data_IF_041081453484
#
_entry.id   IF_041081453484
#
_cell.length_a   1.000
_cell.length_b   1.000
_cell.length_c   1.000
_cell.angle_alpha   90.00
_cell.angle_beta   90.00
_cell.angle_gamma   90.00
#
_symmetry.space_group_name_H-M   'P 1'
#
loop_
_entity.id
_entity.type
_entity.pdbx_description
1 polymer ?
#
# COMPACT_ATOMS: atom_id res chain seq x y z
N UNK A 1 4.97 -16.29 -8.76
CA UNK A 1 5.96 -14.74 -8.02
C UNK A 1 5.26 -14.24 -9.16
N UNK A 2 4.12 -13.32 -9.00
CA UNK A 2 4.11 -12.25 -9.81
C UNK A 2 4.41 -10.96 -9.99
N UNK A 3 5.91 -10.68 -9.65
CA UNK A 3 7.01 -9.55 -9.83
C UNK A 3 6.83 -9.28 -11.33
N UNK A 4 5.97 -7.38 -11.51
CA UNK A 4 6.21 -7.01 -12.03
C UNK A 4 7.57 -6.38 -12.67
N UNK A 5 7.42 -6.58 -14.29
CA UNK A 5 9.00 -6.21 -14.95
C UNK A 5 9.17 -5.05 -15.20
N UNK A 6 10.36 -4.52 -15.30
CA UNK A 6 10.92 -3.12 -15.73
C UNK A 6 9.89 -2.20 -16.31
N UNK A 7 9.36 -3.33 -17.54
CA UNK A 7 8.20 -1.79 -18.36
C UNK A 7 6.99 -1.83 -17.85
N UNK A 8 7.15 -2.57 -16.99
CA UNK A 8 5.87 -2.66 -16.12
C UNK A 8 5.66 -1.56 -14.62
N UNK A 9 6.70 -0.97 -14.79
CA UNK A 9 7.03 0.30 -13.29
C UNK A 9 7.61 -0.31 -12.77
N UNK A 10 8.17 -1.60 -12.36
CA UNK A 10 8.96 -1.59 -11.06
C UNK A 10 10.34 -0.92 -11.34
N UNK A 11 10.61 -0.61 -9.65
CA UNK A 11 11.92 0.20 -9.85
C UNK A 11 13.09 -0.48 -9.15
N UNK A 12 12.97 -1.18 -8.39
CA UNK A 12 14.12 -1.90 -7.83
C UNK A 12 14.62 -3.00 -8.30
N UNK A 13 15.32 -3.81 -8.21
CA UNK A 13 15.72 -5.42 -8.54
C UNK A 13 14.76 -6.72 -7.46
N UNK A 14 14.78 -7.57 -8.36
CA UNK A 14 13.94 -8.79 -8.70
C UNK A 14 14.14 -9.11 -6.84
N UNK A 15 14.86 -9.74 -6.45
CA UNK A 15 15.27 -10.17 -4.86
C UNK A 15 15.22 -9.07 -3.89
N UNK A 16 14.95 -8.10 -4.16
CA UNK A 16 14.61 -6.83 -3.08
C UNK A 16 12.81 -6.52 -2.97
N UNK A 17 12.80 -7.32 -4.01
CA UNK A 17 10.99 -6.64 -4.14
C UNK A 17 10.08 -7.70 -3.20
N UNK A 18 8.54 -7.08 -3.30
CA UNK A 18 7.68 -7.94 -2.66
C UNK A 18 6.59 -8.07 -3.36
N UNK A 19 5.91 -9.20 -3.23
CA UNK A 19 4.94 -9.79 -3.97
C UNK A 19 3.75 -9.15 -3.67
N UNK A 20 2.88 -8.72 -4.82
CA UNK A 20 1.73 -7.93 -4.56
C UNK A 20 1.70 -6.40 -2.93
N UNK A 21 2.44 -5.81 -3.34
CA UNK A 21 2.74 -4.57 -2.20
C UNK A 21 1.16 -3.81 -2.46
N UNK A 22 0.68 -3.51 -1.27
CA UNK A 22 -0.51 -2.65 -1.22
C UNK A 22 -0.39 -0.94 -0.35
N UNK A 23 -1.00 -0.20 -1.07
CA UNK A 23 -0.44 1.46 -0.71
C UNK A 23 -0.95 1.35 1.04
N UNK A 24 -1.57 0.67 1.37
CA UNK A 24 -1.52 0.76 2.95
C UNK A 24 -0.31 0.23 3.81
N UNK A 25 -0.24 -1.16 3.15
CA UNK A 25 1.30 -1.80 3.47
C UNK A 25 2.32 -0.90 3.53
N UNK A 26 2.78 -0.06 2.46
CA UNK A 26 3.46 1.26 2.26
C UNK A 26 3.33 1.87 3.16
N UNK A 27 2.20 2.80 3.51
CA UNK A 27 2.13 3.62 3.99
C UNK A 27 2.36 3.34 5.53
N UNK A 28 2.11 2.02 5.90
CA UNK A 28 2.01 1.98 7.43
C UNK A 28 4.14 1.55 7.79
N UNK A 29 4.47 0.78 6.98
CA UNK A 29 5.58 0.94 6.94
C UNK A 29 6.31 2.01 7.14
N UNK A 30 6.26 3.43 6.17
CA UNK A 30 6.83 4.96 6.29
C UNK A 30 6.61 5.52 7.54
N UNK A 31 5.24 5.27 7.99
CA UNK A 31 4.78 5.91 9.11
C UNK A 31 5.69 5.52 10.34
N UNK A 32 5.67 4.00 10.22
CA UNK A 32 6.26 3.55 11.46
C UNK A 32 7.89 4.11 11.00
N UNK A 33 8.63 4.24 10.13
CA UNK A 33 9.94 4.83 10.11
C UNK A 33 9.75 6.23 10.04
N UNK A 34 8.77 6.72 10.82
CA UNK A 34 8.69 8.30 10.86
C UNK A 34 8.48 9.33 9.67
N UNK A 35 8.32 8.97 8.66
CA UNK A 35 7.93 9.73 7.34
C UNK A 35 6.57 10.58 7.32
N UNK A 36 6.53 11.70 7.13
CA UNK A 36 4.88 11.97 6.95
C UNK A 36 4.33 12.01 5.85
N UNK A 37 3.39 11.07 5.86
CA UNK A 37 2.94 10.12 4.63
C UNK A 37 1.11 10.83 4.39
N UNK A 38 1.33 10.87 2.92
CA UNK A 38 -0.28 11.07 2.29
C UNK A 38 -0.61 10.19 0.81
N UNK A 39 -2.03 9.73 1.30
CA UNK A 39 -2.61 9.01 0.37
C UNK A 39 -2.95 9.23 -0.69
N UNK A 40 -3.30 9.19 -2.09
CA UNK A 40 -4.16 9.50 -2.28
C UNK A 40 -5.01 8.37 -3.67
N UNK A 41 -6.32 8.58 -4.22
CA UNK A 41 -7.11 7.50 -4.86
C UNK A 41 -6.85 7.66 -6.18
N UNK A 42 -5.44 7.12 -6.48
CA UNK A 42 -5.29 7.48 -7.89
C UNK A 42 -4.52 5.98 -8.58
N UNK A 43 -4.66 5.65 -9.69
CA UNK A 43 -4.12 4.69 -10.42
C UNK A 43 -2.93 4.81 -11.37
N UNK A 44 -1.45 3.93 -11.22
CA UNK A 44 -0.42 4.02 -11.74
C UNK A 44 -0.57 3.89 -13.39
N UNK A 45 -0.02 4.97 -14.11
CA UNK A 45 -0.52 4.56 -15.86
C UNK A 45 -0.27 3.10 -16.64
N UNK A 46 0.34 2.30 -16.08
CA UNK A 46 1.15 1.30 -16.37
C UNK A 46 0.46 0.10 -15.67
N UNK A 47 0.28 0.41 -14.71
CA UNK A 47 -1.42 -1.18 -14.03
C UNK A 47 -2.82 -1.00 -14.84
N UNK A 48 -2.57 -2.24 -15.05
CA UNK A 48 -3.81 -3.06 -15.96
C UNK A 48 -4.81 -3.44 -15.17
N UNK A 49 -4.77 -3.55 -14.02
CA UNK A 49 -6.16 -4.08 -13.27
C UNK A 49 -6.90 -2.70 -13.16
N UNK A 50 -8.10 -2.11 -12.76
CA UNK A 50 -9.23 -1.38 -12.25
C UNK A 50 -9.48 -1.68 -10.86
N UNK A 51 -9.04 -2.31 -10.23
CA UNK A 51 -9.43 -3.38 -8.85
C UNK A 51 -8.88 -2.40 -7.81
N UNK A 52 -9.78 -1.89 -7.08
CA UNK A 52 -9.39 -1.16 -5.78
C UNK A 52 -8.28 -1.65 -5.08
N UNK A 53 -7.61 -2.93 -5.46
CA UNK A 53 -6.53 -3.02 -4.36
C UNK A 53 -5.21 -2.61 -5.21
N UNK A 54 -5.20 -2.58 -6.04
CA UNK A 54 -4.41 -1.92 -7.42
C UNK A 54 -4.05 -0.13 -7.13
N UNK A 55 -5.54 0.56 -6.52
CA UNK A 55 -4.96 1.79 -6.66
C UNK A 55 -4.66 2.23 -5.47
N UNK A 56 -4.14 3.81 -5.33
CA UNK A 56 -3.54 4.33 -4.26
C UNK A 56 -2.30 4.88 -4.88
N UNK A 57 -1.98 6.00 -4.26
CA UNK A 57 -0.07 6.92 -4.41
C UNK A 57 -0.24 7.28 -3.15
N UNK A 58 1.12 6.67 -2.82
CA UNK A 58 1.72 7.12 -1.75
C UNK A 58 2.54 8.71 -2.03
N UNK A 59 2.55 9.69 -1.29
CA UNK A 59 3.37 10.95 -1.02
C UNK A 59 4.12 11.17 0.03
N UNK A 60 5.05 11.26 0.13
CA UNK A 60 6.37 11.22 1.15
C UNK A 60 7.13 12.75 1.37
N UNK A 61 6.87 13.16 2.25
CA UNK A 61 8.03 14.45 2.45
C UNK A 61 9.38 13.63 2.66
N UNK A 62 10.38 13.97 0.88
CA UNK A 62 11.59 13.71 1.54
C UNK A 62 12.82 14.71 2.12
N UNK A 63 12.07 15.91 1.38
CA UNK A 63 12.99 17.12 1.74
C UNK A 63 12.26 18.18 3.04
N UNK A 64 12.48 18.47 3.74
CA UNK A 64 12.34 20.06 4.36
C UNK A 64 12.30 20.80 3.36
N UNK A 65 11.22 21.98 4.02
CA UNK A 65 11.61 23.65 2.87
C UNK A 65 12.41 24.25 2.91
N UNK A 66 13.61 24.04 3.89
CA UNK A 66 15.04 24.09 3.81
C UNK A 66 15.92 23.69 2.92
N UNK A 67 15.10 22.93 1.94
CA UNK A 67 15.88 21.66 1.50
C UNK A 67 17.02 20.68 1.77
N UNK A 68 17.04 20.33 3.48
CA UNK A 68 17.52 19.13 4.03
C UNK A 68 16.91 18.00 3.67
N UNK A 69 17.36 17.17 4.38
CA UNK A 69 16.58 15.53 4.33
C UNK A 69 16.08 15.45 5.12
N UNK A 70 14.14 14.97 5.20
CA UNK A 70 13.82 15.10 5.92
C UNK A 70 13.63 13.65 7.02
N UNK A 71 14.40 12.93 6.70
CA UNK A 71 15.05 11.75 7.30
C UNK A 71 16.51 11.25 6.78
N UNK A 72 17.83 11.41 7.43
CA UNK A 72 18.71 11.11 7.34
C UNK A 72 19.19 9.63 6.63
N UNK A 73 18.55 8.79 7.40
CA UNK A 73 18.63 7.55 7.45
C UNK A 73 18.29 6.89 5.83
N UNK A 74 17.65 7.65 5.28
CA UNK A 74 17.32 8.00 3.52
C UNK A 74 17.66 9.17 2.65
N UNK A 75 18.58 8.99 2.42
CA UNK A 75 19.15 9.81 1.53
C UNK A 75 18.95 9.76 -0.13
N UNK A 76 18.34 8.72 -0.59
CA UNK A 76 17.58 8.56 -1.76
C UNK A 76 16.39 7.68 -1.83
N UNK A 77 15.41 7.94 -2.79
CA UNK A 77 14.20 7.35 -3.15
C UNK A 77 14.43 6.31 -2.89
N UNK A 78 15.88 5.40 -3.86
CA UNK A 78 15.88 4.36 -4.12
C UNK A 78 16.34 3.33 -2.34
N UNK A 79 16.87 4.08 -1.08
CA UNK A 79 16.80 3.35 -0.02
C UNK A 79 15.13 3.23 0.48
N UNK A 80 14.65 4.36 0.34
CA UNK A 80 13.17 4.02 0.57
C UNK A 80 12.42 2.27 0.05
N UNK A 81 12.61 2.81 -1.51
CA UNK A 81 12.32 1.40 -1.61
C UNK A 81 12.80 -0.02 -1.18
N UNK A 82 14.26 -0.09 -0.92
CA UNK A 82 14.67 -0.67 -0.51
C UNK A 82 14.22 -1.17 1.02
N UNK A 83 13.63 -0.24 2.00
CA UNK A 83 13.20 -0.44 3.16
C UNK A 83 12.17 -0.91 3.23
N UNK A 84 11.20 -0.57 2.51
CA UNK A 84 9.81 -1.22 2.53
C UNK A 84 9.84 -2.71 1.65
N UNK A 85 10.94 -2.90 0.64
CA UNK A 85 10.99 -3.83 0.42
C UNK A 85 11.33 -5.41 1.41
N UNK A 86 12.18 -4.24 2.19
CA UNK A 86 12.66 -5.79 3.43
C UNK A 86 11.53 -5.48 4.92
N UNK A 87 10.76 -4.80 5.35
CA UNK A 87 9.97 -4.44 5.90
C UNK A 87 8.21 -4.67 5.75
N UNK A 88 8.00 -4.87 4.55
CA UNK A 88 6.85 -5.45 4.00
C UNK A 88 6.61 -6.80 4.39
N UNK A 89 7.39 -7.82 4.31
CA UNK A 89 7.35 -9.06 4.45
C UNK A 89 7.12 -9.19 6.14
N UNK A 90 7.76 -8.30 6.74
CA UNK A 90 7.96 -8.72 7.96
C UNK A 90 6.39 -8.21 9.23
N UNK A 91 5.69 -7.67 8.25
CA UNK A 91 4.32 -7.23 9.09
C UNK A 91 3.33 -8.04 9.36
N UNK A 92 2.82 -8.13 10.57
CA UNK A 92 1.81 -9.34 11.41
C UNK A 92 0.62 -9.16 9.71
N UNK A 93 0.30 -8.08 9.53
CA UNK A 93 -0.76 -8.67 8.49
C UNK A 93 -0.95 -9.25 7.28
N UNK A 94 0.66 -9.88 6.53
CA UNK A 94 1.06 -10.71 5.99
C UNK A 94 1.71 -12.23 7.09
N UNK A 95 2.30 -12.15 8.29
CA UNK A 95 2.24 -13.46 8.87
C UNK A 95 1.28 -14.20 9.16
N UNK A 96 -0.09 -13.04 9.29
CA UNK A 96 -1.12 -14.22 9.58
C UNK A 96 -2.16 -14.60 8.52
N UNK A 97 -1.75 -14.26 7.10
CA UNK A 97 -2.30 -14.94 6.19
C UNK A 97 -1.63 -16.15 5.84
N UNK A 98 -1.63 -17.59 6.53
CA UNK A 98 -1.49 -18.54 5.68
C UNK A 98 -2.42 -19.20 5.18
N UNK A 99 -2.41 -19.33 4.12
CA UNK A 99 -3.34 -20.21 2.97
C UNK A 99 -4.68 -20.02 2.64
N UNK A 100 -4.94 -18.67 1.94
CA UNK A 100 -5.77 -18.67 1.39
C UNK A 100 -7.09 -17.89 1.36
N UNK A 101 -6.84 -16.12 1.01
CA UNK A 101 -8.14 -15.44 1.57
C UNK A 101 -8.02 -14.41 0.21
N UNK A 102 -8.79 -14.34 -0.38
CA UNK A 102 -9.31 -13.52 -1.89
C UNK A 102 -9.47 -12.02 -0.90
N UNK A 103 -9.18 -10.79 -1.13
CA UNK A 103 -9.40 -9.84 -0.99
C UNK A 103 -10.90 -9.64 -0.47
N UNK A 104 -11.43 -9.97 1.09
CA UNK A 104 -12.66 -9.98 1.78
C UNK A 104 -13.50 -8.27 1.23
N UNK A 105 -14.27 -8.84 0.47
CA UNK A 105 -15.47 -7.68 0.02
C UNK A 105 -16.11 -7.04 1.34
N UNK A 106 -15.64 -5.76 1.81
CA UNK A 106 -16.26 -5.84 2.96
C UNK A 106 -17.59 -4.86 2.34
N UNK A 107 -19.07 -5.57 2.14
CA UNK A 107 -19.97 -4.86 2.17
C UNK A 107 -20.95 -4.65 3.67
N UNK A 108 -20.09 -3.72 3.92
CA UNK A 108 -21.00 -2.90 5.24
C UNK A 108 -22.41 -2.81 4.82
N UNK A 109 -23.47 -3.74 5.23
CA UNK A 109 -25.00 -3.41 5.73
C UNK A 109 -25.67 -3.04 6.84
N UNK A 110 -25.50 -2.07 6.95
CA UNK A 110 -26.06 -2.02 8.59
C UNK A 110 -26.92 -2.52 8.98
N UNK A 111 -27.51 -3.40 9.73
CA UNK A 111 -28.43 -4.12 10.05
C UNK A 111 -29.48 -3.33 10.94
N UNK A 112 -30.02 -2.48 10.51
CA UNK A 112 -31.92 -1.94 11.51
C UNK A 112 -33.03 -2.61 10.96
N UNK A 113 -33.22 -3.02 12.17
CA UNK A 113 -34.54 -3.74 12.51
C UNK A 113 -35.51 -2.95 12.66
N UNK A 114 -36.89 -2.85 11.98
CA UNK A 114 -37.57 -1.79 12.23
C UNK A 114 -39.11 -2.61 11.68
N UNK A 115 -39.89 -3.27 12.73
CA UNK A 115 -41.33 -3.59 12.52
C UNK A 115 -41.93 -2.56 11.78
N UNK A 116 -43.15 -2.67 10.73
CA UNK A 116 -44.39 -2.05 10.51
C UNK A 116 -45.33 -3.02 9.15
N UNK A 117 -46.42 -3.49 9.86
CA UNK A 117 -47.69 -3.72 8.75
C UNK A 117 -48.08 -2.88 7.62
N UNK A 118 -48.21 -3.37 7.04
CA UNK A 118 -49.35 -2.75 5.94
C UNK A 118 -49.33 -3.40 4.46
N UNK A 119 -50.97 -4.42 4.57
CA UNK A 119 -51.25 -4.89 3.24
C UNK A 119 -52.04 -3.47 2.69
N UNK A 120 -52.30 -3.06 1.46
CA UNK A 120 -53.37 -3.20 0.54
C UNK A 120 -52.63 -2.92 -0.96
#
# INVERSE_FOLDING_TARGET
MDIKSLAQGRKITKEKCVENPTHQEIRDVLVAAGFKVGVENKLYSRERSKEFLYRGRIRVQFRNDDGSLYNSDFPTRDSIMHHLGEMIPKLKSRQNKGAGEQPQQNIGSNKGKGKGKGRR
#
